data_IF_432733012108
#
_entry.id   IF_432733012108
#
_cell.length_a   1.000
_cell.length_b   1.000
_cell.length_c   1.000
_cell.angle_alpha   90.00
_cell.angle_beta   90.00
_cell.angle_gamma   90.00
#
_symmetry.space_group_name_H-M   'P 1'
#
loop_
_entity.id
_entity.type
_entity.pdbx_description
1 polymer ?
#
# COMPACT_ATOMS: atom_id res chain seq x y z
N UNK A 1 15.91 -9.84 -12.89
CA UNK A 1 16.48 -11.31 -12.56
C UNK A 1 17.28 -10.26 -11.83
N UNK A 2 17.62 -10.81 -10.33
CA UNK A 2 18.47 -11.09 -9.12
C UNK A 2 20.23 -10.60 -9.55
N UNK A 3 20.78 -9.29 -8.86
CA UNK A 3 21.77 -9.24 -9.10
C UNK A 3 22.93 -9.84 -8.23
N UNK A 4 24.00 -10.24 -8.31
CA UNK A 4 25.18 -10.79 -6.95
C UNK A 4 25.42 -9.34 -6.71
N UNK A 5 25.13 -9.54 -5.35
CA UNK A 5 25.72 -8.61 -4.05
C UNK A 5 26.90 -8.69 -2.93
N UNK A 6 26.56 -10.24 -2.72
CA UNK A 6 27.81 -10.67 -1.89
C UNK A 6 28.88 -11.59 -2.54
N UNK A 7 30.05 -10.43 -1.79
CA UNK A 7 31.42 -11.13 -2.29
C UNK A 7 31.47 -12.84 -1.91
N UNK A 8 31.98 -13.26 -2.94
CA UNK A 8 32.10 -14.48 -3.32
C UNK A 8 31.22 -15.45 -3.27
N UNK A 9 29.78 -14.98 -3.86
CA UNK A 9 28.56 -15.97 -4.23
C UNK A 9 27.92 -15.16 -5.28
N UNK A 10 27.92 -15.39 -6.39
CA UNK A 10 27.14 -15.09 -7.32
C UNK A 10 25.95 -15.98 -7.70
N UNK A 11 25.98 -17.51 -7.37
CA UNK A 11 24.90 -18.18 -7.57
C UNK A 11 24.69 -19.05 -6.55
N UNK A 12 23.98 -19.63 -5.95
CA UNK A 12 22.67 -18.84 -6.18
C UNK A 12 22.63 -17.20 -5.39
N UNK A 13 21.82 -16.04 -6.10
CA UNK A 13 21.41 -15.05 -5.56
C UNK A 13 20.78 -15.08 -4.26
N UNK A 14 21.54 -14.62 -3.69
CA UNK A 14 20.58 -14.37 -2.37
C UNK A 14 19.98 -12.86 -2.18
N UNK A 15 18.48 -12.39 -2.36
CA UNK A 15 18.36 -11.47 -2.79
C UNK A 15 18.29 -10.32 -1.04
N UNK A 16 18.20 -9.03 -1.71
CA UNK A 16 18.62 -8.04 -0.28
C UNK A 16 17.66 -8.13 0.89
N UNK A 17 17.51 -7.91 2.15
CA UNK A 17 16.19 -7.92 2.86
C UNK A 17 15.20 -7.15 2.15
N UNK A 18 15.06 -6.30 1.93
CA UNK A 18 14.14 -5.57 1.73
C UNK A 18 13.04 -6.12 0.10
N UNK A 19 13.90 -7.00 -0.90
CA UNK A 19 13.79 -7.67 -2.17
C UNK A 19 13.26 -9.11 -1.12
N UNK A 20 13.52 -9.11 -0.52
CA UNK A 20 13.58 -10.54 -0.04
C UNK A 20 11.62 -10.47 0.63
N UNK A 21 11.36 -9.23 1.09
CA UNK A 21 10.03 -8.91 1.54
C UNK A 21 8.98 -9.29 0.71
N UNK A 22 9.72 -8.23 -0.21
CA UNK A 22 8.86 -8.26 -1.43
C UNK A 22 8.40 -9.51 -2.42
N UNK A 23 9.40 -10.36 -2.61
CA UNK A 23 8.59 -11.78 -2.98
C UNK A 23 8.27 -12.58 -1.98
N UNK A 24 8.45 -12.76 -0.93
CA UNK A 24 7.67 -13.52 0.20
C UNK A 24 6.20 -13.09 0.20
N UNK A 25 5.49 -11.59 0.11
CA UNK A 25 4.43 -10.95 -0.54
C UNK A 25 4.01 -11.69 -1.94
N UNK A 26 4.70 -11.53 -3.19
CA UNK A 26 4.18 -11.87 -4.07
C UNK A 26 3.93 -13.33 -4.16
N UNK A 27 4.88 -14.13 -3.50
CA UNK A 27 4.61 -15.74 -3.09
C UNK A 27 3.33 -15.91 -2.68
N UNK A 28 2.80 -15.37 -1.17
CA UNK A 28 1.55 -15.07 -0.48
C UNK A 28 0.49 -14.78 -1.69
N UNK A 29 0.59 -13.76 -2.42
CA UNK A 29 -0.50 -13.35 -3.55
C UNK A 29 -0.45 -14.44 -4.45
N UNK A 30 0.52 -14.82 -4.63
CA UNK A 30 0.43 -16.22 -5.78
C UNK A 30 -0.45 -17.11 -5.55
N UNK A 31 -0.32 -17.67 -3.81
CA UNK A 31 -1.22 -18.67 -3.34
C UNK A 31 -2.94 -18.08 -3.30
N UNK A 32 -2.84 -17.07 -2.81
CA UNK A 32 -4.03 -16.33 -2.17
C UNK A 32 -4.99 -15.97 -3.26
N UNK A 33 -4.91 -15.96 -4.53
CA UNK A 33 -5.57 -15.39 -5.69
C UNK A 33 -6.56 -16.79 -6.22
N UNK A 34 -5.81 -17.79 -5.47
CA UNK A 34 -6.72 -19.35 -6.26
C UNK A 34 -7.04 -20.03 -4.63
N UNK A 35 -7.19 -18.94 -3.62
CA UNK A 35 -8.24 -19.49 -2.58
C UNK A 35 -9.34 -19.55 -3.31
N UNK A 36 -10.28 -20.59 -2.55
CA UNK A 36 -12.06 -20.47 -2.41
C UNK A 36 -12.49 -18.72 -1.26
N UNK A 37 -13.50 -18.11 -2.11
CA UNK A 37 -14.03 -16.98 -1.90
C UNK A 37 -14.41 -16.71 -0.38
N UNK A 38 -14.87 -17.89 0.13
CA UNK A 38 -15.05 -18.08 1.58
C UNK A 38 -13.78 -18.30 2.47
N UNK A 39 -12.62 -18.58 1.82
CA UNK A 39 -11.42 -18.27 2.67
C UNK A 39 -10.93 -17.34 2.59
N UNK A 40 -10.91 -16.45 1.32
CA UNK A 40 -10.53 -15.54 0.99
C UNK A 40 -11.32 -14.33 2.06
N UNK A 41 -12.23 -14.47 1.85
CA UNK A 41 -13.35 -13.27 3.35
C UNK A 41 -13.17 -13.16 4.47
N UNK A 42 -12.84 -14.66 4.99
CA UNK A 42 -12.24 -14.60 6.18
C UNK A 42 -10.85 -14.04 6.55
N UNK A 43 -9.63 -14.13 5.88
CA UNK A 43 -8.33 -13.70 5.91
C UNK A 43 -8.82 -11.62 5.99
N UNK A 44 -9.78 -11.61 4.83
CA UNK A 44 -10.29 -9.87 4.75
C UNK A 44 -10.67 -9.42 5.73
N UNK A 45 -11.61 -9.95 6.56
CA UNK A 45 -12.15 -9.51 7.75
C UNK A 45 -11.52 -10.00 8.94
N UNK A 46 -10.35 -10.89 8.99
CA UNK A 46 -10.01 -10.73 10.47
C UNK A 46 -8.73 -9.77 9.96
N UNK A 47 -8.36 -8.95 8.88
CA UNK A 47 -7.13 -7.97 8.06
C UNK A 47 -7.89 -6.84 9.09
N UNK A 48 -9.34 -6.77 8.54
CA UNK A 48 -10.20 -5.62 8.78
C UNK A 48 -10.42 -5.45 10.28
N UNK A 49 -10.70 -6.55 11.04
CA UNK A 49 -11.26 -6.61 12.19
C UNK A 49 -9.76 -5.72 13.24
N UNK A 50 -8.40 -5.81 12.99
CA UNK A 50 -7.20 -5.50 13.39
C UNK A 50 -7.46 -4.09 12.92
N UNK A 51 -7.50 -3.77 11.91
CA UNK A 51 -7.26 -2.35 10.98
C UNK A 51 -8.12 -1.22 11.77
N UNK A 52 -9.62 -1.57 12.27
CA UNK A 52 -10.68 -1.06 12.63
C UNK A 52 -10.66 -0.74 14.37
N UNK A 53 -9.69 -1.93 14.64
CA UNK A 53 -9.60 -1.46 16.40
C UNK A 53 -8.63 -0.71 16.26
N UNK A 54 -7.38 -0.23 15.81
CA UNK A 54 -6.18 0.31 15.32
C UNK A 54 -7.25 1.89 15.16
N UNK A 55 -7.91 1.76 14.16
CA UNK A 55 -8.28 3.38 14.12
C UNK A 55 -9.01 3.69 14.87
N UNK A 56 -9.74 2.61 15.39
CA UNK A 56 -10.71 3.39 16.77
C UNK A 56 -10.35 3.87 17.88
N UNK A 57 -8.75 3.41 18.03
CA UNK A 57 -7.94 4.15 19.44
C UNK A 57 -7.00 5.09 19.14
N UNK A 58 -6.79 4.97 17.48
CA UNK A 58 -5.52 6.08 17.33
C UNK A 58 -6.29 6.78 16.16
N UNK A 59 -6.96 6.79 15.87
CA UNK A 59 -7.75 7.73 14.41
C UNK A 59 -9.33 8.63 14.95
N UNK A 60 -8.66 10.34 15.26
CA UNK A 60 -9.89 10.34 15.95
C UNK A 60 -11.03 10.69 15.09
N UNK A 61 -11.32 10.45 13.43
CA UNK A 61 -12.03 10.71 12.56
C UNK A 61 -13.06 9.46 12.87
N UNK A 62 -11.70 8.46 12.73
CA UNK A 62 -12.65 7.17 13.00
C UNK A 62 -13.16 6.28 14.21
N UNK A 63 -12.47 6.81 15.28
CA UNK A 63 -13.15 6.91 16.90
C UNK A 63 -14.40 7.25 16.57
N UNK A 64 -15.00 8.52 16.48
CA UNK A 64 -15.99 9.06 16.26
C UNK A 64 -17.15 8.64 15.26
N UNK A 65 -16.61 7.89 14.00
CA UNK A 65 -17.49 7.16 13.30
C UNK A 65 -18.14 6.13 13.57
N UNK A 66 -16.68 5.59 13.49
CA UNK A 66 -17.09 4.12 14.84
C UNK A 66 -18.44 3.75 15.79
N UNK A 67 -17.59 5.10 16.76
CA UNK A 67 -18.82 4.91 18.20
C UNK A 67 -20.41 5.41 17.32
N UNK A 68 -20.74 6.32 16.55
CA UNK A 68 -22.17 6.40 15.87
C UNK A 68 -22.33 5.18 15.51
N UNK A 69 -21.70 4.01 15.27
CA UNK A 69 -21.99 2.61 15.03
C UNK A 69 -22.06 1.48 15.66
N UNK A 70 -22.07 2.10 17.00
CA UNK A 70 -21.89 1.06 18.52
C UNK A 70 -20.92 -0.14 17.61
N UNK A 71 -20.04 0.66 17.59
CA UNK A 71 -18.40 -0.64 17.51
C UNK A 71 -18.36 -0.91 18.52
N UNK A 72 -18.39 -2.72 18.57
CA UNK A 72 -17.16 -3.17 19.74
C UNK A 72 -16.11 -3.71 19.20
N UNK A 73 -15.01 -3.39 19.80
CA UNK A 73 -13.51 -4.52 19.11
C UNK A 73 -13.49 -5.80 20.09
N UNK A 74 -14.48 -6.49 20.62
CA UNK A 74 -14.44 -7.53 20.60
C UNK A 74 -14.71 -8.26 19.80
N UNK A 75 -16.00 -7.87 19.05
CA UNK A 75 -17.12 -8.74 17.83
C UNK A 75 -16.45 -9.36 17.02
N UNK A 76 -16.82 -10.47 16.68
CA UNK A 76 -16.42 -10.76 15.10
C UNK A 76 -16.62 -10.16 14.34
N UNK A 77 -16.12 -9.91 13.08
CA UNK A 77 -16.67 -9.03 11.98
C UNK A 77 -17.48 -9.88 11.16
N UNK A 78 -18.38 -9.39 10.77
CA UNK A 78 -19.12 -9.76 9.71
C UNK A 78 -18.98 -8.78 8.73
N UNK A 79 -19.68 -9.42 7.09
CA UNK A 79 -19.37 -8.32 5.76
C UNK A 79 -20.93 -7.49 6.33
N UNK A 80 -21.77 -7.64 6.80
CA UNK A 80 -23.08 -7.05 6.80
C UNK A 80 -22.87 -5.52 7.61
N UNK A 81 -22.53 -5.84 8.47
CA UNK A 81 -21.63 -4.99 9.55
C UNK A 81 -21.07 -3.63 8.79
N UNK A 82 -19.79 -4.59 8.32
CA UNK A 82 -18.77 -3.34 7.79
C UNK A 82 -19.62 -2.63 6.77
N UNK A 83 -20.21 -3.20 5.87
CA UNK A 83 -21.31 -2.47 5.13
C UNK A 83 -21.79 -1.03 5.15
N UNK A 84 -21.58 -1.19 7.17
CA UNK A 84 -22.76 0.36 7.51
C UNK A 84 -21.63 1.05 7.55
N UNK A 85 -20.58 0.87 7.37
CA UNK A 85 -19.11 2.07 7.48
C UNK A 85 -19.35 2.66 6.21
N UNK A 86 -19.82 3.76 6.50
CA UNK A 86 -20.10 5.13 5.27
C UNK A 86 -18.74 4.92 4.69
N UNK A 87 -18.74 5.11 3.51
CA UNK A 87 -17.38 5.36 2.02
C UNK A 87 -16.91 6.63 2.85
N UNK A 88 -15.70 6.55 2.78
CA UNK A 88 -14.48 7.67 2.96
C UNK A 88 -14.67 9.07 1.65
N UNK A 89 -15.24 10.13 1.98
CA UNK A 89 -15.38 10.41 0.52
C UNK A 89 -14.31 11.46 0.26
N UNK A 90 -14.11 12.49 -1.18
CA UNK A 90 -13.36 13.20 -1.06
C UNK A 90 -13.02 14.25 -0.26
N UNK A 91 -14.60 15.01 0.22
CA UNK A 91 -14.68 16.16 0.95
C UNK A 91 -14.19 16.09 2.35
N UNK A 92 -14.55 14.33 2.48
CA UNK A 92 -14.65 14.07 4.45
C UNK A 92 -13.33 14.38 4.47
N UNK A 93 -12.08 13.37 3.45
CA UNK A 93 -10.53 13.85 3.77
C UNK A 93 -10.01 15.40 3.71
N UNK A 94 -10.73 16.11 2.78
CA UNK A 94 -10.59 17.57 2.61
C UNK A 94 -10.73 18.27 4.12
N UNK A 95 -11.67 18.07 5.01
CA UNK A 95 -12.03 18.55 5.63
C UNK A 95 -11.97 18.26 7.15
N UNK A 96 -11.98 16.82 7.38
CA UNK A 96 -11.20 16.41 8.62
C UNK A 96 -9.53 16.54 9.11
N UNK A 97 -8.95 16.92 7.44
CA UNK A 97 -7.15 16.79 7.56
C UNK A 97 -6.50 16.32 8.46
N UNK A 98 -6.08 16.54 9.33
CA UNK A 98 -5.40 15.81 10.71
C UNK A 98 -6.06 15.05 10.92
N UNK A 99 -7.35 14.69 11.71
CA UNK A 99 -7.99 13.66 12.40
C UNK A 99 -8.12 12.61 11.95
N UNK A 100 -7.52 12.67 10.65
CA UNK A 100 -7.91 11.13 9.59
C UNK A 100 -6.07 10.21 9.91
N UNK A 101 -5.38 11.51 10.83
CA UNK A 101 -4.33 10.85 10.81
C UNK A 101 -3.74 9.82 12.14
N UNK A 102 -3.41 8.57 11.96
CA UNK A 102 -3.22 8.04 13.31
C UNK A 102 -2.09 8.78 14.09
N UNK A 103 -2.58 8.62 15.64
CA UNK A 103 -1.65 9.40 16.89
C UNK A 103 -0.24 8.70 17.34
N UNK A 104 -0.83 7.04 16.69
CA UNK A 104 -0.03 6.14 17.48
C UNK A 104 0.43 4.90 16.43
N UNK A 105 0.95 5.27 14.73
CA UNK A 105 1.47 4.55 14.08
C UNK A 105 2.59 3.84 14.78
N UNK A 106 2.34 1.92 14.47
CA UNK A 106 3.68 1.11 15.08
C UNK A 106 4.67 1.36 14.47
N UNK A 107 5.58 0.73 15.05
CA UNK A 107 7.05 1.47 14.85
C UNK A 107 7.72 0.52 13.79
N UNK A 108 7.23 -0.65 13.84
CA UNK A 108 7.47 -1.57 12.92
C UNK A 108 6.78 -1.37 11.34
N UNK A 109 6.30 -0.13 11.62
CA UNK A 109 5.44 0.32 10.06
C UNK A 109 6.56 0.92 9.28
N UNK A 110 7.63 1.28 10.26
CA UNK A 110 8.76 2.34 9.35
C UNK A 110 8.25 3.52 9.50
N UNK A 111 9.03 4.41 8.50
CA UNK A 111 9.54 5.76 8.55
C UNK A 111 7.46 6.10 7.87
N UNK A 112 7.16 7.52 8.21
CA UNK A 112 6.10 7.97 7.42
C UNK A 112 6.29 8.44 6.43
N UNK A 113 6.08 8.63 5.10
CA UNK A 113 5.99 9.77 4.13
C UNK A 113 4.85 10.38 3.92
N UNK A 114 4.61 11.43 3.33
CA UNK A 114 3.41 12.14 2.74
C UNK A 114 3.28 11.90 1.32
N UNK A 115 2.10 11.84 0.35
CA UNK A 115 1.73 11.99 -1.09
C UNK A 115 0.82 12.80 -1.30
N UNK A 116 0.98 13.48 -2.11
CA UNK A 116 -0.75 14.01 -2.94
C UNK A 116 -1.09 14.20 -3.78
N UNK A 117 -2.04 14.06 -4.13
CA UNK A 117 -2.61 14.32 -5.41
C UNK A 117 -2.15 15.56 -6.39
N UNK A 118 -2.16 15.88 -7.36
CA UNK A 118 -1.74 17.06 -8.18
C UNK A 118 -3.24 17.89 -7.96
N UNK A 119 -4.23 17.62 -8.02
CA UNK A 119 -5.84 18.30 -7.74
C UNK A 119 -6.07 19.02 -8.95
N UNK A 120 -6.40 17.92 -9.45
CA UNK A 120 -7.06 18.96 -10.90
C UNK A 120 -7.92 20.04 -10.53
N UNK A 121 -8.88 19.74 -8.86
CA UNK A 121 -10.18 20.80 -9.04
C UNK A 121 -9.28 21.88 -7.80
N UNK A 122 -7.59 22.00 -7.80
CA UNK A 122 -7.30 23.11 -6.98
C UNK A 122 -7.41 22.52 -5.48
N UNK A 123 -7.75 21.37 -4.64
CA UNK A 123 -8.27 20.94 -3.76
C UNK A 123 -7.38 19.60 -3.24
N UNK A 124 -6.11 19.59 -3.16
CA UNK A 124 -5.16 17.94 -3.34
C UNK A 124 -5.47 17.36 -2.40
N UNK A 125 -5.71 16.16 -2.46
CA UNK A 125 -5.82 14.99 -1.20
C UNK A 125 -4.82 14.76 -0.91
N UNK A 126 -3.71 14.62 0.48
CA UNK A 126 -2.66 14.28 1.04
C UNK A 126 -3.21 13.03 1.79
N UNK A 127 -2.63 12.09 1.68
CA UNK A 127 -2.36 10.73 2.67
C UNK A 127 -1.14 10.53 3.18
N UNK A 128 -0.88 10.00 4.17
CA UNK A 128 0.42 9.47 4.63
C UNK A 128 0.30 7.98 4.39
N UNK A 129 1.80 7.59 4.09
CA UNK A 129 2.24 5.99 4.03
C UNK A 129 3.53 5.90 4.26
N UNK A 130 3.44 4.68 4.85
CA UNK A 130 4.96 4.21 5.64
C UNK A 130 5.59 2.95 5.02
N UNK A 131 6.89 2.04 5.37
CA UNK A 131 7.67 1.65 4.52
C UNK A 131 7.04 0.50 4.00
N UNK A 132 6.31 -0.09 5.06
CA UNK A 132 4.90 -1.51 5.15
C UNK A 132 4.30 -0.99 3.62
N UNK A 133 3.27 0.21 3.68
CA UNK A 133 2.88 0.69 2.40
C UNK A 133 3.63 0.72 1.01
N UNK A 134 4.31 0.97 1.28
CA UNK A 134 5.61 0.76 0.40
C UNK A 134 5.99 -0.56 -0.43
N UNK A 135 6.28 -1.09 0.86
CA UNK A 135 6.77 -2.71 0.60
C UNK A 135 5.33 -3.68 -0.36
N UNK A 136 4.22 -3.25 0.28
CA UNK A 136 3.35 -3.95 -0.41
C UNK A 136 2.99 -3.42 -1.80
N UNK A 137 2.83 -1.78 -1.90
CA UNK A 137 3.14 -1.21 -3.25
C UNK A 137 3.66 -2.12 -4.14
N UNK A 138 5.08 -2.47 -4.25
CA UNK A 138 6.30 -2.86 -4.89
C UNK A 138 5.83 -4.22 -4.83
N UNK A 139 5.09 -5.18 -4.14
CA UNK A 139 4.56 -6.15 -4.53
C UNK A 139 3.43 -6.30 -5.36
N UNK A 140 2.38 -5.31 -5.15
CA UNK A 140 1.07 -5.72 -5.87
C UNK A 140 1.63 -4.90 -7.21
N UNK A 141 2.59 -4.03 -7.66
CA UNK A 141 3.43 -3.81 -9.08
C UNK A 141 4.05 -4.88 -9.83
N UNK A 142 5.08 -5.42 -8.98
CA UNK A 142 5.38 -6.57 -9.54
C UNK A 142 4.60 -7.97 -10.24
N UNK A 143 3.25 -8.36 -9.08
CA UNK A 143 2.44 -9.18 -9.47
C UNK A 143 1.66 -9.06 -10.94
N UNK A 144 1.47 -7.22 -10.89
CA UNK A 144 0.77 -6.84 -12.19
C UNK A 144 1.97 -6.85 -13.41
N UNK A 145 3.40 -7.12 -12.80
CA UNK A 145 4.02 -7.06 -14.06
C UNK A 145 4.34 -8.88 -14.75
N UNK A 146 4.38 -9.81 -13.89
CA UNK A 146 4.38 -10.85 -13.51
C UNK A 146 2.94 -11.94 -14.67
N UNK A 147 1.64 -11.02 -14.02
CA UNK A 147 0.27 -11.33 -14.72
C UNK A 147 0.33 -10.95 -15.99
N UNK A 148 1.16 -9.67 -16.52
CA UNK A 148 1.09 -9.55 -17.84
C UNK A 148 2.43 -10.08 -18.79
N UNK A 149 3.22 -11.21 -18.22
CA UNK A 149 4.12 -12.20 -18.89
C UNK A 149 5.24 -10.81 -19.58
N UNK A 150 5.82 -9.66 -18.45
CA UNK A 150 6.25 -8.77 -19.17
C UNK A 150 8.22 -9.11 -19.14
N UNK A 151 8.75 -9.10 -19.85
CA UNK A 151 10.37 -9.23 -19.70
C UNK A 151 10.82 -8.37 -19.20
N UNK A 152 10.94 -8.29 -17.91
CA UNK A 152 11.63 -8.04 -16.72
C UNK A 152 13.24 -7.73 -17.23
N UNK A 153 14.08 -8.42 -17.99
CA UNK A 153 15.13 -8.19 -18.49
C UNK A 153 15.18 -7.08 -19.21
N UNK A 154 14.00 -6.35 -19.73
CA UNK A 154 13.89 -5.36 -20.83
C UNK A 154 14.11 -3.49 -20.17
N UNK A 155 14.37 -3.26 -20.64
CA UNK A 155 14.06 -1.24 -20.38
C UNK A 155 12.34 -0.86 -20.27
N UNK A 156 11.72 -0.67 -19.19
CA UNK A 156 10.77 -0.04 -19.04
C UNK A 156 10.77 1.31 -19.11
N UNK A 157 10.10 2.20 -19.85
CA UNK A 157 9.57 3.77 -20.09
C UNK A 157 8.31 4.19 -19.73
N UNK A 158 7.97 4.54 -19.04
CA UNK A 158 6.44 5.22 -18.93
C UNK A 158 6.43 7.07 -19.53
N UNK A 159 5.53 8.23 -19.44
CA UNK A 159 5.43 8.77 -19.78
C UNK A 159 4.05 9.61 -18.44
N UNK A 160 4.27 9.94 -17.66
CA UNK A 160 3.78 10.63 -16.37
C UNK A 160 3.72 12.40 -16.30
N UNK A 161 3.02 13.03 -15.61
CA UNK A 161 3.04 13.82 -15.09
C UNK A 161 3.91 14.11 -14.34
N UNK A 162 5.11 15.25 -14.38
CA UNK A 162 6.17 15.53 -13.48
C UNK A 162 5.54 16.93 -12.91
N UNK A 163 5.74 17.66 -11.87
CA UNK A 163 6.29 18.91 -11.84
C UNK A 163 7.71 19.66 -12.68
N UNK A 164 7.37 20.68 -13.12
CA UNK A 164 8.30 21.56 -14.08
C UNK A 164 9.88 21.47 -13.78
N UNK A 165 10.83 20.68 -14.01
CA UNK A 165 12.08 20.42 -13.92
C UNK A 165 12.37 19.13 -13.58
N UNK A 166 11.73 17.83 -13.09
CA UNK A 166 11.49 16.99 -12.33
C UNK A 166 12.38 15.90 -13.44
N UNK A 167 11.66 15.90 -14.52
CA UNK A 167 11.77 14.60 -15.56
C UNK A 167 11.21 14.91 -16.83
N UNK A 168 12.31 16.52 -17.66
CA UNK A 168 11.29 17.01 -18.90
C UNK A 168 11.90 16.56 -19.91
N UNK A 169 11.31 16.35 -20.99
CA UNK A 169 11.79 15.92 -22.37
C UNK A 169 13.18 17.18 -22.76
N UNK A 170 13.91 16.72 -23.51
CA UNK A 170 14.30 15.20 -23.72
C UNK A 170 15.12 14.02 -22.72
N UNK A 171 15.33 14.71 -22.02
CA UNK A 171 16.56 14.05 -20.55
C UNK A 171 15.74 12.56 -19.82
N UNK A 172 14.57 13.15 -19.73
CA UNK A 172 13.59 12.32 -18.85
C UNK A 172 14.11 12.27 -17.35
N UNK A 173 13.80 10.99 -16.57
CA UNK A 173 14.47 10.48 -15.13
C UNK A 173 14.71 9.21 -15.90
N UNK A 174 16.03 8.77 -15.20
CA UNK A 174 16.28 7.36 -14.93
C UNK A 174 16.06 6.77 -13.45
N UNK A 175 15.68 5.54 -14.05
CA UNK A 175 15.39 5.26 -12.63
C UNK A 175 15.77 3.87 -12.51
N UNK A 176 16.28 3.06 -11.38
CA UNK A 176 16.88 1.56 -11.52
C UNK A 176 15.80 0.14 -11.05
N UNK A 177 14.74 0.55 -10.90
CA UNK A 177 13.65 -0.40 -10.69
C UNK A 177 12.62 -0.12 -11.36
N UNK A 178 11.50 -0.93 -11.97
CA UNK A 178 10.48 -0.81 -12.16
C UNK A 178 9.37 -0.58 -11.32
N UNK A 179 9.55 -0.90 -10.12
CA UNK A 179 8.61 -1.40 -8.90
C UNK A 179 8.57 0.45 -8.45
N UNK A 180 9.15 1.00 -8.71
CA UNK A 180 9.61 2.51 -7.85
C UNK A 180 8.87 3.32 -9.15
N UNK A 181 8.09 2.52 -10.19
CA UNK A 181 7.10 4.53 -11.09
C UNK A 181 5.60 3.93 -10.66
#
# INVERSE_FOLDING_TARGET
MFKPHLSGLEWPVIPKRGDADVLALVYQFDQSQWWDPDRLLEGQLGQIALLLRHFHTTTPFYTERLKALDYDPARTLDVDWFRQIPPLTRSDIQSAGTALHSTNVPKDHGRILSSSSSGSTGRPVTAKKTDINQTFHKALNLRNHLWHKRDLSAKFATIRGYDRGVAMAPQGRHQKSWTTV
#
